data_IF_275552185584
#
_entry.id   IF_275552185584
#
_cell.length_a   1.000
_cell.length_b   1.000
_cell.length_c   1.000
_cell.angle_alpha   90.00
_cell.angle_beta   90.00
_cell.angle_gamma   90.00
#
_symmetry.space_group_name_H-M   'P 1'
#
loop_
_entity.id
_entity.type
_entity.pdbx_description
1 polymer ?
#
# COMPACT_ATOMS: atom_id res chain seq x y z
N UNK A 1 6.26 6.29 -13.17
CA UNK A 1 5.13 5.33 -13.01
C UNK A 1 3.58 6.02 -13.62
N UNK A 2 3.52 5.95 -15.44
CA UNK A 2 2.58 6.42 -15.96
C UNK A 2 1.34 5.75 -14.84
N UNK A 3 0.55 6.68 -14.69
CA UNK A 3 -0.89 6.84 -13.66
C UNK A 3 -2.15 6.62 -15.03
N UNK A 4 -2.25 5.25 -15.18
CA UNK A 4 -3.79 5.25 -15.87
C UNK A 4 -4.78 5.62 -15.20
N UNK A 5 -5.49 6.44 -15.96
CA UNK A 5 -6.95 7.37 -15.13
C UNK A 5 -7.93 6.15 -15.30
N UNK A 6 -7.92 4.92 -16.09
CA UNK A 6 -9.00 4.09 -16.08
C UNK A 6 -8.74 2.92 -16.17
N UNK A 7 -7.46 2.47 -15.74
CA UNK A 7 -7.48 1.03 -15.41
C UNK A 7 -6.84 1.18 -13.31
N UNK A 8 -8.38 -0.06 -12.84
CA UNK A 8 -7.84 -0.25 -11.20
C UNK A 8 -7.58 -1.67 -11.30
N UNK A 9 -6.15 -1.55 -10.99
CA UNK A 9 -5.61 -2.79 -10.76
C UNK A 9 -6.63 -3.91 -9.65
N UNK A 10 -7.12 -5.37 -9.81
CA UNK A 10 -7.36 -5.81 -8.96
C UNK A 10 -6.24 -7.20 -8.62
N UNK A 11 -6.82 -8.10 -7.69
CA UNK A 11 -5.85 -9.44 -7.36
C UNK A 11 -6.63 -10.19 -8.18
N UNK A 12 -7.80 -10.20 -8.23
CA UNK A 12 -8.16 -11.52 -9.46
C UNK A 12 -8.78 -11.13 -11.11
N UNK A 13 -8.56 -10.02 -10.94
CA UNK A 13 -9.10 -9.23 -12.59
C UNK A 13 -8.68 -7.92 -12.87
N UNK A 14 -8.50 -7.15 -13.46
CA UNK A 14 -7.78 -5.80 -13.97
C UNK A 14 -9.12 -5.23 -14.51
N UNK A 15 -9.52 -3.85 -14.27
CA UNK A 15 -10.59 -3.47 -14.53
C UNK A 15 -10.33 -2.15 -15.42
N UNK A 16 -10.97 -1.72 -16.53
CA UNK A 16 -10.91 -0.81 -17.68
C UNK A 16 -11.82 -0.06 -17.59
N UNK A 17 -11.82 1.10 -17.22
CA UNK A 17 -13.33 2.29 -18.16
C UNK A 17 -13.47 2.90 -18.89
N UNK A 18 -14.85 2.85 -19.71
CA UNK A 18 -15.24 3.27 -20.63
C UNK A 18 -15.94 4.37 -20.15
N UNK A 19 -15.80 5.47 -19.68
CA UNK A 19 -16.48 6.31 -19.07
C UNK A 19 -16.50 7.98 -19.82
N UNK A 20 -17.27 8.45 -20.24
CA UNK A 20 -17.26 9.41 -20.82
C UNK A 20 -17.45 9.10 -22.15
N UNK A 21 -17.41 10.14 -23.34
CA UNK A 21 -17.30 10.45 -24.74
C UNK A 21 -15.86 9.66 -25.27
N UNK A 22 -16.16 8.82 -26.94
CA UNK A 22 -15.12 8.19 -27.11
C UNK A 22 -14.51 9.06 -28.63
N UNK A 23 -13.45 9.69 -28.65
CA UNK A 23 -12.72 9.99 -29.37
C UNK A 23 -11.13 10.30 -28.88
N UNK A 24 -10.26 11.61 -29.84
CA UNK A 24 -9.05 11.74 -29.52
C UNK A 24 -8.78 13.26 -28.60
N UNK A 25 -9.87 13.58 -27.91
CA UNK A 25 -9.78 14.86 -27.16
C UNK A 25 -8.83 14.64 -25.44
N UNK A 26 -8.83 15.63 -24.89
CA UNK A 26 -8.22 14.72 -23.88
C UNK A 26 -8.87 14.31 -22.88
N UNK A 27 -10.41 14.65 -22.65
CA UNK A 27 -11.29 14.54 -21.67
C UNK A 27 -11.80 13.03 -22.16
N UNK A 28 -11.59 12.26 -23.18
CA UNK A 28 -12.12 11.44 -24.13
C UNK A 28 -11.70 10.40 -23.72
N UNK A 29 -12.39 9.30 -23.96
CA UNK A 29 -12.10 7.89 -23.78
C UNK A 29 -11.36 7.18 -25.26
N UNK A 30 -9.80 7.31 -25.02
CA UNK A 30 -8.97 7.76 -26.56
C UNK A 30 -8.70 5.96 -26.79
N UNK A 31 -8.63 5.62 -27.79
CA UNK A 31 -8.45 4.35 -28.46
C UNK A 31 -6.74 3.95 -28.02
N UNK A 32 -6.28 4.99 -28.40
CA UNK A 32 -4.78 4.68 -27.84
C UNK A 32 -4.18 4.32 -26.48
N UNK A 33 -5.24 4.99 -25.35
CA UNK A 33 -5.13 4.60 -24.31
C UNK A 33 -5.62 3.30 -23.79
N UNK A 34 -7.08 3.28 -23.77
CA UNK A 34 -7.03 1.71 -23.77
C UNK A 34 -6.69 0.75 -24.47
N UNK A 35 -6.15 0.58 -25.31
CA UNK A 35 -5.36 -0.44 -26.07
C UNK A 35 -4.15 -0.38 -25.44
N UNK A 36 -2.94 0.52 -24.74
CA UNK A 36 -2.24 0.41 -23.37
C UNK A 36 -2.67 0.14 -22.47
N UNK A 37 -3.52 0.44 -21.97
CA UNK A 37 -4.19 -0.25 -20.90
C UNK A 37 -4.27 -1.86 -20.59
N UNK A 38 -4.87 -2.39 -21.63
CA UNK A 38 -5.20 -3.29 -22.50
C UNK A 38 -4.19 -4.57 -22.44
N UNK A 39 -3.27 -3.99 -22.79
CA UNK A 39 -1.59 -4.63 -23.12
C UNK A 39 -0.99 -4.66 -21.53
N UNK A 40 -1.22 -3.96 -21.01
CA UNK A 40 -0.55 -4.13 -19.29
C UNK A 40 -1.79 -5.08 -18.62
N UNK A 41 -2.65 -4.86 -18.52
CA UNK A 41 -4.16 -5.72 -17.86
C UNK A 41 -3.89 -7.12 -18.14
N UNK A 42 -3.34 -7.31 -19.48
CA UNK A 42 -2.99 -8.84 -19.81
C UNK A 42 -2.05 -9.55 -19.08
N UNK A 43 -1.06 -8.52 -19.61
CA UNK A 43 0.44 -9.32 -18.26
C UNK A 43 0.24 -9.06 -16.81
N UNK A 44 -0.52 -8.82 -16.48
CA UNK A 44 -1.06 -8.29 -14.44
C UNK A 44 -1.90 -9.86 -14.39
N UNK A 45 -3.45 -10.21 -14.86
CA UNK A 45 -4.00 -11.08 -14.61
C UNK A 45 -4.44 -12.15 -15.30
N UNK A 46 -4.47 -11.67 -16.57
CA UNK A 46 -5.01 -12.69 -17.63
C UNK A 46 -6.46 -11.92 -17.98
N UNK A 47 -7.22 -11.59 -16.77
CA UNK A 47 -8.62 -11.43 -16.71
C UNK A 47 -9.24 -10.07 -16.83
N UNK A 48 -9.96 -9.55 -17.85
CA UNK A 48 -10.01 -7.91 -17.98
C UNK A 48 -11.64 -7.98 -17.89
N UNK A 49 -12.02 -7.20 -16.96
CA UNK A 49 -13.58 -6.79 -16.93
C UNK A 49 -13.42 -4.97 -17.35
N UNK A 50 -14.40 -4.99 -18.69
CA UNK A 50 -14.52 -3.67 -19.19
C UNK A 50 -15.68 -2.88 -18.99
N UNK A 51 -15.95 -1.94 -18.32
CA UNK A 51 -17.18 -0.98 -17.63
C UNK A 51 -17.39 -0.05 -18.89
N UNK A 52 -18.86 0.08 -19.22
CA UNK A 52 -19.15 0.51 -19.85
C UNK A 52 -20.22 1.99 -19.26
N UNK A 53 -19.82 3.04 -19.67
CA UNK A 53 -20.90 4.41 -19.27
C UNK A 53 -20.52 5.58 -20.29
N UNK A 54 -21.00 5.30 -21.59
CA UNK A 54 -20.69 6.25 -23.07
C UNK A 54 -21.62 6.54 -23.48
N UNK A 55 -21.90 7.73 -24.01
CA UNK A 55 -22.53 8.60 -24.83
C UNK A 55 -22.04 7.92 -26.65
N UNK A 56 -21.16 7.29 -26.44
CA UNK A 56 -20.58 6.92 -28.09
C UNK A 56 -19.86 8.03 -28.32
N UNK A 57 -19.38 8.27 -29.75
CA UNK A 57 -18.70 9.23 -30.22
C UNK A 57 -17.93 9.08 -31.30
N UNK A 58 -16.58 9.30 -31.45
CA UNK A 58 -15.97 8.96 -33.09
C UNK A 58 -15.89 7.56 -33.25
N UNK A 59 -16.30 6.95 -34.84
CA UNK A 59 -16.86 5.79 -35.21
C UNK A 59 -15.27 5.38 -35.23
N UNK A 60 -14.41 5.98 -35.73
CA UNK A 60 -13.14 5.07 -35.87
C UNK A 60 -12.21 4.92 -34.47
N UNK A 61 -12.12 5.65 -33.70
CA UNK A 61 -11.37 5.73 -32.54
C UNK A 61 -12.51 4.79 -31.48
N UNK A 62 -13.28 4.66 -31.71
CA UNK A 62 -14.51 3.25 -31.13
C UNK A 62 -14.31 2.03 -31.85
N UNK A 63 -14.06 1.85 -33.45
CA UNK A 63 -13.39 0.52 -34.02
C UNK A 63 -12.24 0.29 -34.02
N UNK A 64 -10.96 1.32 -33.25
CA UNK A 64 -10.24 0.77 -33.08
C UNK A 64 -10.22 0.14 -31.39
N UNK A 65 -10.97 0.92 -30.66
CA UNK A 65 -11.20 -0.60 -29.24
C UNK A 65 -11.86 -1.12 -29.24
N UNK A 66 -12.78 -1.46 -30.25
CA UNK A 66 -13.05 -2.61 -30.40
C UNK A 66 -12.80 -3.32 -30.86
N UNK A 67 -11.62 -3.76 -31.72
CA UNK A 67 -10.45 -4.16 -32.27
C UNK A 67 -9.27 -5.02 -31.95
N UNK A 68 -9.01 -3.76 -31.04
CA UNK A 68 -8.17 -4.08 -29.55
C UNK A 68 -8.64 -4.83 -28.53
N UNK A 69 -10.35 -4.82 -28.12
CA UNK A 69 -10.40 -5.56 -27.61
C UNK A 69 -10.96 -6.74 -27.94
N UNK A 70 -11.42 -7.34 -29.00
CA UNK A 70 -11.79 -8.50 -29.91
C UNK A 70 -10.63 -9.55 -29.98
N UNK A 71 -9.50 -8.30 -30.17
CA UNK A 71 -8.16 -9.52 -30.71
C UNK A 71 -7.20 -9.44 -29.62
N UNK A 72 -7.68 -8.88 -28.21
CA UNK A 72 -6.84 -9.61 -26.76
C UNK A 72 -6.32 -11.02 -26.27
N UNK A 73 -6.05 -11.46 -26.24
CA UNK A 73 -5.69 -12.74 -25.45
C UNK A 73 -6.47 -12.85 -24.14
N UNK A 74 -6.38 -11.86 -23.54
CA UNK A 74 -7.15 -11.98 -21.98
C UNK A 74 -8.92 -12.23 -22.13
N UNK A 75 -9.27 -12.73 -20.98
CA UNK A 75 -10.46 -13.25 -21.10
C UNK A 75 -11.67 -11.99 -20.34
N UNK A 76 -12.15 -11.39 -21.44
CA UNK A 76 -12.66 -9.83 -21.36
C UNK A 76 -13.89 -10.27 -20.82
N UNK A 77 -14.64 -9.88 -19.78
CA UNK A 77 -15.99 -9.97 -19.53
C UNK A 77 -16.38 -8.04 -19.81
N UNK A 78 -17.69 -7.87 -20.57
CA UNK A 78 -17.87 -6.67 -21.10
C UNK A 78 -19.11 -6.07 -19.55
N UNK A 79 -18.97 -4.94 -18.86
CA UNK A 79 -20.30 -4.45 -18.42
C UNK A 79 -20.70 -3.46 -19.02
N UNK A 80 -21.81 -3.08 -19.48
CA UNK A 80 -22.73 -2.23 -19.62
C UNK A 80 -23.22 -1.22 -18.27
N UNK A 81 -22.59 -0.43 -17.48
CA UNK A 81 -23.21 -0.16 -16.38
C UNK A 81 -24.39 1.14 -16.24
N UNK A 82 -24.39 2.21 -16.99
CA UNK A 82 -25.38 3.26 -16.90
C UNK A 82 -26.02 3.17 -18.75
N UNK A 83 -25.02 3.61 -19.35
CA UNK A 83 -25.20 3.53 -20.75
C UNK A 83 -24.16 3.14 -21.86
N UNK A 84 -24.59 2.56 -22.75
CA UNK A 84 -24.25 2.12 -24.04
C UNK A 84 -24.20 2.85 -25.33
N UNK A 85 -24.43 3.59 -25.61
CA UNK A 85 -24.78 4.58 -26.73
C UNK A 85 -24.27 4.59 -28.09
N UNK A 86 -24.32 4.48 -29.66
CA UNK A 86 -24.13 4.69 -30.56
C UNK A 86 -22.82 3.85 -30.68
N UNK A 87 -21.21 4.70 -30.72
CA UNK A 87 -20.35 3.72 -30.84
C UNK A 87 -20.10 2.65 -29.90
N UNK A 88 -20.60 3.37 -28.23
CA UNK A 88 -20.36 2.70 -27.32
C UNK A 88 -20.47 1.08 -26.96
N UNK A 89 -22.45 1.08 -27.74
CA UNK A 89 -22.71 -0.05 -28.08
C UNK A 89 -22.48 -1.35 -29.23
N UNK A 90 -21.20 -0.43 -30.16
CA UNK A 90 -20.70 -0.95 -31.03
C UNK A 90 -19.64 -1.65 -30.43
N UNK A 91 -18.95 -1.01 -29.68
CA UNK A 91 -17.72 -1.84 -28.29
C UNK A 91 -18.39 -2.69 -28.19
N UNK A 92 -19.44 -2.66 -26.96
CA UNK A 92 -20.03 -3.50 -26.19
C UNK A 92 -20.10 -4.94 -26.74
N UNK A 93 -20.54 -4.86 -28.00
CA UNK A 93 -20.47 -6.07 -29.09
C UNK A 93 -19.03 -7.42 -28.79
N UNK A 94 -17.62 -6.79 -28.56
CA UNK A 94 -17.00 -7.81 -28.56
C UNK A 94 -16.76 -8.70 -27.82
N UNK A 95 -17.10 -8.07 -26.32
CA UNK A 95 -17.43 -9.02 -25.17
C UNK A 95 -17.80 -10.04 -24.91
N UNK A 96 -16.62 -11.39 -23.95
CA UNK A 96 -17.26 -12.53 -23.99
C UNK A 96 -17.23 -12.92 -22.03
N UNK A 97 -17.94 -12.74 -21.76
CA UNK A 97 -19.31 -12.25 -22.13
C UNK A 97 -19.75 -10.64 -21.69
N UNK A 98 -21.07 -10.27 -22.30
CA UNK A 98 -20.77 -8.84 -22.15
C UNK A 98 -22.54 -9.15 -21.08
N UNK A 99 -22.53 -8.15 -20.33
CA UNK A 99 -22.90 -8.08 -19.11
C UNK A 99 -23.93 -6.70 -18.67
N UNK A 100 -25.34 -6.72 -19.04
CA UNK A 100 -26.02 -5.00 -19.19
C UNK A 100 -26.80 -5.74 -17.39
N UNK A 101 -26.26 -3.84 -16.89
CA UNK A 101 -27.44 -3.40 -15.30
C UNK A 101 -28.73 -4.15 -15.91
N UNK A 102 -29.39 -4.30 -14.73
CA UNK A 102 -30.95 -4.08 -15.21
C UNK A 102 -31.47 -2.52 -15.52
N UNK A 103 -30.99 -2.04 -14.99
CA UNK A 103 -31.18 -0.23 -15.43
C UNK A 103 -30.51 0.39 -16.35
N UNK A 104 -29.42 -0.28 -16.81
CA UNK A 104 -29.19 0.10 -17.83
C UNK A 104 -29.85 0.49 -19.58
N UNK A 105 -29.38 1.08 -20.55
CA UNK A 105 -29.71 1.36 -21.83
C UNK A 105 -28.72 1.24 -22.68
N UNK A 106 -29.11 0.72 -23.52
CA UNK A 106 -28.16 0.77 -24.95
C UNK A 106 -29.26 0.87 -26.20
N UNK A 107 -28.14 2.07 -26.94
CA UNK A 107 -28.87 2.77 -28.13
C UNK A 107 -28.07 2.41 -29.19
N UNK A 108 -28.88 2.29 -30.51
CA UNK A 108 -28.27 1.89 -31.63
C UNK A 108 -28.93 3.41 -32.34
N UNK A 109 -28.14 3.74 -33.78
CA UNK A 109 -28.65 5.25 -34.18
C UNK A 109 -27.62 5.11 -35.85
N UNK A 110 -28.43 5.81 -36.72
CA UNK A 110 -27.66 5.86 -38.01
C UNK A 110 -26.33 6.96 -37.80
N UNK A 111 -25.13 6.83 -38.35
CA UNK A 111 -24.39 7.44 -38.34
C UNK A 111 -24.43 9.02 -38.43
N UNK A 112 -23.76 9.54 -37.19
CA UNK A 112 -23.77 11.28 -37.31
C UNK A 112 -22.79 11.77 -38.32
N UNK A 113 -22.45 12.68 -38.96
CA UNK A 113 -21.49 13.45 -39.51
C UNK A 113 -21.58 14.68 -40.34
N UNK A 114 -20.56 15.39 -40.25
CA UNK A 114 -20.82 16.71 -41.25
C UNK A 114 -19.37 17.34 -41.95
N UNK A 115 -19.68 17.80 -42.95
CA UNK A 115 -18.44 18.68 -43.61
C UNK A 115 -18.82 19.74 -44.18
N UNK A 116 -18.05 20.92 -44.24
CA UNK A 116 -18.00 21.75 -45.23
C UNK A 116 -17.46 22.17 -45.96
N UNK A 117 -17.70 22.46 -47.62
CA UNK A 117 -16.62 22.60 -48.74
C UNK A 117 -17.96 22.30 -49.75
N UNK A 118 -16.87 22.54 -51.14
CA UNK A 118 -17.64 21.83 -52.55
C UNK A 118 -18.57 21.08 -52.79
N UNK A 119 -19.27 20.96 -53.82
CA UNK A 119 -19.97 19.94 -53.95
C UNK A 119 -19.29 18.50 -53.56
N UNK A 120 -18.32 17.96 -54.52
CA UNK A 120 -17.49 16.92 -53.90
C UNK A 120 -17.40 16.75 -52.68
N UNK A 121 -16.46 17.58 -52.33
CA UNK A 121 -16.23 17.00 -50.55
C UNK A 121 -17.16 17.25 -49.94
N UNK A 122 -18.66 17.44 -50.22
CA UNK A 122 -19.88 17.22 -49.36
C UNK A 122 -20.64 15.81 -49.87
N UNK A 123 -20.47 15.00 -51.31
CA UNK A 123 -20.65 13.76 -51.64
C UNK A 123 -19.30 13.13 -51.18
N UNK A 124 -18.16 13.21 -50.83
CA UNK A 124 -17.50 12.06 -50.42
C UNK A 124 -18.09 12.04 -48.95
N UNK A 125 -18.19 13.03 -48.27
CA UNK A 125 -18.61 13.35 -47.00
C UNK A 125 -19.69 11.74 -46.83
N UNK A 126 -20.89 12.16 -47.53
CA UNK A 126 -22.26 11.34 -47.87
C UNK A 126 -21.55 9.64 -47.64
N UNK A 127 -20.58 9.31 -49.01
CA UNK A 127 -20.01 8.23 -49.59
C UNK A 127 -19.36 7.68 -48.12
N UNK A 128 -18.87 8.70 -47.34
CA UNK A 128 -18.20 7.82 -46.27
C UNK A 128 -18.74 7.42 -45.10
N UNK A 129 -20.30 8.44 -44.68
CA UNK A 129 -20.99 8.03 -44.44
C UNK A 129 -21.62 6.63 -43.98
N UNK A 130 -21.90 6.63 -45.24
CA UNK A 130 -22.56 5.49 -46.32
C UNK A 130 -21.76 4.30 -45.50
N UNK A 131 -20.45 4.24 -45.92
CA UNK A 131 -19.62 3.01 -45.60
C UNK A 131 -19.32 2.57 -44.38
N UNK A 132 -19.39 3.77 -43.47
CA UNK A 132 -19.17 3.66 -42.09
C UNK A 132 -21.06 2.96 -41.93
N UNK A 133 -21.71 3.65 -41.72
CA UNK A 133 -23.06 3.09 -42.08
C UNK A 133 -23.57 1.42 -41.95
N UNK A 134 -22.56 0.70 -43.23
CA UNK A 134 -22.77 -0.38 -43.51
C UNK A 134 -21.61 -1.39 -42.90
N UNK A 135 -20.82 -0.66 -42.18
CA UNK A 135 -19.80 -1.23 -41.36
C UNK A 135 -20.39 -1.74 -39.75
N UNK A 136 -20.85 -0.56 -39.61
CA UNK A 136 -21.60 -0.75 -38.39
C UNK A 136 -23.04 -1.89 -38.39
N UNK A 137 -23.60 -1.56 -39.59
CA UNK A 137 -25.16 -2.61 -39.84
C UNK A 137 -23.99 -4.31 -39.77
N UNK A 138 -23.19 -4.26 -40.10
CA UNK A 138 -22.44 -5.80 -40.19
C UNK A 138 -22.15 -6.16 -38.86
N UNK A 139 -21.69 -4.94 -37.99
CA UNK A 139 -21.29 -5.44 -36.94
C UNK A 139 -22.35 -5.82 -35.98
N UNK A 140 -23.59 -5.23 -36.05
CA UNK A 140 -24.70 -5.69 -35.50
C UNK A 140 -25.27 -7.03 -35.93
N UNK A 141 -25.23 -7.02 -37.08
CA UNK A 141 -26.00 -8.21 -37.83
C UNK A 141 -25.11 -9.52 -37.13
N UNK A 142 -23.75 -9.41 -37.28
CA UNK A 142 -22.81 -10.41 -36.86
C UNK A 142 -23.21 -10.86 -35.27
N UNK A 143 -23.46 -9.73 -34.42
CA UNK A 143 -23.70 -10.53 -33.18
C UNK A 143 -24.93 -10.73 -33.08
N UNK A 144 -26.03 -10.22 -33.68
CA UNK A 144 -27.59 -10.51 -33.71
C UNK A 144 -27.78 -11.82 -34.54
N UNK A 145 -27.17 -12.38 -35.30
CA UNK A 145 -27.33 -13.55 -36.07
C UNK A 145 -28.64 -13.13 -36.94
N UNK A 146 -28.28 -11.76 -37.55
CA UNK A 146 -29.81 -11.32 -38.37
C UNK A 146 -28.69 -10.90 -39.85
N UNK A 147 -29.65 -10.75 -40.93
CA UNK A 147 -29.24 -9.67 -42.14
C UNK A 147 -29.21 -8.45 -41.69
N UNK A 148 -27.84 -8.41 -42.54
CA UNK A 148 -27.61 -6.79 -42.57
C UNK A 148 -28.80 -5.65 -42.92
N UNK A 149 -29.22 -5.99 -44.13
CA UNK A 149 -30.50 -5.24 -44.25
C UNK A 149 -31.52 -5.02 -43.38
N UNK A 150 -31.54 -6.06 -42.59
CA UNK A 150 -32.77 -6.15 -41.84
C UNK A 150 -31.98 -5.53 -40.65
N UNK A 151 -31.12 -5.54 -39.92
CA UNK A 151 -30.33 -4.64 -39.37
C UNK A 151 -30.88 -2.86 -39.78
N UNK A 152 -30.01 -2.72 -40.92
CA UNK A 152 -29.78 -1.43 -41.59
C UNK A 152 -31.34 -0.64 -41.57
N UNK A 153 -32.59 -1.52 -41.79
CA UNK A 153 -33.55 -0.97 -41.83
C UNK A 153 -34.63 -0.85 -40.14
N UNK A 154 -34.01 -2.28 -39.34
CA UNK A 154 -34.39 -1.28 -38.22
C UNK A 154 -33.74 -0.64 -37.19
N UNK A 155 -33.04 -0.48 -37.28
CA UNK A 155 -31.84 0.74 -36.17
C UNK A 155 -31.19 1.91 -37.03
N UNK A 156 -30.75 1.76 -38.52
CA UNK A 156 -30.56 2.85 -39.10
C UNK A 156 -31.39 3.95 -39.91
N UNK A 157 -32.72 4.03 -39.72
CA UNK A 157 -33.83 4.38 -40.46
C UNK A 157 -34.03 6.35 -39.83
N UNK A 158 -32.25 6.27 -38.88
CA UNK A 158 -32.53 7.83 -38.76
C UNK A 158 -33.22 8.38 -37.55
N UNK A 159 -33.11 7.51 -36.59
CA UNK A 159 -33.96 7.51 -35.16
C UNK A 159 -33.17 7.09 -34.08
N UNK A 160 -33.23 7.08 -33.06
CA UNK A 160 -32.32 6.91 -31.70
C UNK A 160 -33.35 5.73 -31.24
N UNK A 161 -32.76 4.44 -30.87
CA UNK A 161 -33.43 3.25 -30.81
C UNK A 161 -33.03 2.77 -29.44
N UNK A 162 -33.81 3.27 -28.29
CA UNK A 162 -33.14 2.80 -27.46
C UNK A 162 -33.78 1.35 -27.00
N UNK A 163 -32.81 0.49 -26.31
CA UNK A 163 -33.06 -0.81 -25.77
C UNK A 163 -32.79 -0.69 -23.99
N UNK A 164 -33.66 -1.52 -23.69
CA UNK A 164 -33.39 -1.83 -22.11
C UNK A 164 -32.94 -2.99 -22.05
N UNK A 165 -32.45 -3.87 -20.31
CA UNK A 165 -31.49 -4.99 -20.88
C UNK A 165 -32.15 -6.01 -21.18
N UNK A 166 -33.34 -6.07 -20.68
CA UNK A 166 -34.38 -7.35 -21.34
C UNK A 166 -34.57 -7.40 -22.65
N UNK A 167 -34.65 -6.65 -23.64
CA UNK A 167 -34.57 -6.09 -24.99
C UNK A 167 -33.47 -6.56 -25.88
N UNK A 168 -32.23 -6.13 -24.77
CA UNK A 168 -31.00 -6.41 -25.76
C UNK A 168 -30.42 -7.92 -25.50
N UNK A 169 -31.19 -8.35 -24.54
CA UNK A 169 -31.00 -10.19 -24.26
C UNK A 169 -31.44 -10.32 -25.29
N UNK A 170 -32.39 -10.51 -25.19
CA UNK A 170 -34.02 -11.05 -26.52
C UNK A 170 -33.31 -10.69 -28.23
N UNK A 171 -32.34 -9.89 -27.93
CA UNK A 171 -31.88 -9.20 -29.20
C UNK A 171 -30.32 -9.95 -29.74
N UNK A 172 -29.70 -10.72 -28.39
CA UNK A 172 -28.50 -11.08 -28.72
C UNK A 172 -27.60 -10.33 -28.77
N UNK A 173 -27.82 -9.08 -28.23
CA UNK A 173 -26.87 -8.15 -28.14
C UNK A 173 -25.87 -8.20 -26.94
N UNK A 174 -26.43 -8.56 -25.87
CA UNK A 174 -26.19 -8.80 -24.43
C UNK A 174 -25.96 -10.74 -24.26
N UNK A 175 -25.52 -11.30 -23.22
CA UNK A 175 -25.55 -12.58 -22.84
C UNK A 175 -26.30 -13.10 -21.83
N UNK A 176 -26.03 -11.67 -20.54
CA UNK A 176 -26.55 -11.23 -19.39
C UNK A 176 -26.93 -10.39 -18.87
N UNK A 177 -28.11 -10.37 -17.79
CA UNK A 177 -28.90 -9.24 -17.14
C UNK A 177 -27.32 -9.62 -15.05
N UNK A 178 -27.47 -8.11 -15.15
CA UNK A 178 -26.92 -8.24 -13.62
C UNK A 178 -27.56 -7.29 -12.97
N UNK A 179 -27.64 -7.33 -12.09
CA UNK A 179 -28.42 -6.22 -10.79
C UNK A 179 -27.27 -5.66 -9.49
N UNK A 180 -27.11 -4.57 -10.08
CA UNK A 180 -26.31 -4.02 -9.16
C UNK A 180 -27.46 -3.95 -7.71
N UNK A 181 -25.94 -3.51 -6.66
CA UNK A 181 -26.91 -4.06 -5.47
C UNK A 181 -28.31 -2.74 -5.46
N UNK A 182 -29.59 -3.60 -4.93
CA UNK A 182 -30.80 -2.94 -4.95
C UNK A 182 -30.85 -1.48 -4.28
N UNK A 183 -30.81 -0.29 -5.13
CA UNK A 183 -30.97 0.90 -4.90
C UNK A 183 -32.53 1.13 -4.14
N UNK A 184 -32.38 1.64 -2.57
CA UNK A 184 -33.52 1.75 -1.98
C UNK A 184 -34.81 2.50 -2.66
N UNK A 185 -36.37 1.68 -2.58
CA UNK A 185 -37.25 2.20 -3.61
C UNK A 185 -37.75 3.18 -3.37
N UNK A 186 -37.63 3.93 -2.40
CA UNK A 186 -37.81 5.24 -2.28
C UNK A 186 -36.75 6.66 -2.86
N UNK A 187 -35.92 5.53 -3.75
CA UNK A 187 -34.59 6.76 -3.79
C UNK A 187 -35.49 8.13 -4.85
N UNK A 188 -35.14 9.23 -4.86
CA UNK A 188 -35.30 10.21 -5.95
C UNK A 188 -34.16 10.49 -6.71
N UNK A 189 -34.09 10.60 -7.94
CA UNK A 189 -33.18 10.40 -9.49
C UNK A 189 -31.95 11.19 -8.53
N UNK A 190 -31.71 12.33 -7.95
CA UNK A 190 -30.72 12.99 -7.29
C UNK A 190 -30.45 12.19 -6.54
N UNK A 191 -30.64 10.97 -5.50
CA UNK A 191 -30.29 10.01 -4.51
C UNK A 191 -29.66 8.96 -5.29
N UNK A 192 -30.36 8.62 -6.69
CA UNK A 192 -29.66 7.60 -7.60
C UNK A 192 -28.58 7.79 -8.22
N UNK A 193 -28.46 9.45 -9.08
CA UNK A 193 -27.39 9.85 -9.70
C UNK A 193 -26.11 10.08 -8.26
N UNK A 194 -26.46 9.99 -7.20
CA UNK A 194 -25.24 10.20 -5.55
C UNK A 194 -24.87 8.86 -5.60
N UNK A 195 -25.76 7.78 -5.44
CA UNK A 195 -25.50 6.34 -5.09
C UNK A 195 -24.25 5.95 -6.03
N UNK A 196 -24.75 5.74 -7.38
CA UNK A 196 -24.09 5.46 -8.61
C UNK A 196 -22.68 6.65 -8.47
N UNK A 197 -22.60 8.04 -8.54
CA UNK A 197 -21.52 8.73 -8.10
C UNK A 197 -20.36 8.38 -7.42
N UNK A 198 -21.40 8.19 -6.30
CA UNK A 198 -20.33 7.25 -5.28
C UNK A 198 -19.92 6.56 -5.30
N UNK A 199 -20.06 5.26 -6.29
CA UNK A 199 -19.87 4.14 -6.64
C UNK A 199 -18.58 4.15 -7.63
N UNK A 200 -18.84 5.27 -8.67
CA UNK A 200 -17.97 5.35 -8.94
C UNK A 200 -16.61 6.65 -9.02
N UNK A 201 -16.74 6.84 -7.97
CA UNK A 201 -15.43 7.85 -7.19
C UNK A 201 -14.87 6.79 -6.51
N UNK A 202 -13.46 6.49 -6.43
CA UNK A 202 -13.05 5.86 -5.50
C UNK A 202 -13.02 7.18 -4.34
N UNK A 203 -13.52 6.40 -2.61
CA UNK A 203 -13.08 7.23 -1.99
C UNK A 203 -11.93 8.47 -2.42
N UNK A 204 -11.77 9.43 -2.28
CA UNK A 204 -10.68 10.36 -2.70
C UNK A 204 -9.79 10.10 -1.77
N UNK A 205 -10.03 9.41 -0.25
CA UNK A 205 -9.11 9.42 0.82
C UNK A 205 -9.06 7.69 0.95
N UNK A 206 -7.90 6.83 0.87
CA UNK A 206 -8.03 5.75 1.73
C UNK A 206 -8.32 5.70 3.27
N UNK A 207 -8.93 6.49 4.09
CA UNK A 207 -9.07 6.63 4.89
C UNK A 207 -10.74 6.87 5.30
N UNK A 208 -11.28 6.93 4.41
CA UNK A 208 -12.61 7.45 4.80
C UNK A 208 -13.62 5.86 4.64
N UNK A 209 -13.90 5.33 5.44
CA UNK A 209 -14.74 4.20 5.84
C UNK A 209 -16.37 5.01 5.87
N UNK A 210 -17.27 4.30 5.80
CA UNK A 210 -19.00 4.75 5.69
C UNK A 210 -19.25 5.04 6.95
N UNK A 211 -19.78 5.67 7.72
CA UNK A 211 -20.72 5.25 8.79
C UNK A 211 -20.98 4.31 9.33
N UNK A 212 -21.37 3.62 8.31
CA UNK A 212 -21.52 2.17 8.95
C UNK A 212 -21.06 0.94 8.95
N UNK A 213 -19.75 1.33 8.19
CA UNK A 213 -18.24 0.23 8.09
C UNK A 213 -17.43 0.63 9.48
N UNK A 214 -17.73 2.07 10.06
CA UNK A 214 -17.45 2.35 11.16
C UNK A 214 -18.13 1.80 12.50
N UNK A 215 -19.43 2.15 12.38
CA UNK A 215 -20.28 1.20 13.12
C UNK A 215 -20.21 -1.00 13.47
N UNK A 216 -19.75 -1.04 12.07
CA UNK A 216 -19.26 -2.48 12.43
C UNK A 216 -17.97 -2.89 13.24
N UNK A 217 -16.92 -2.00 13.46
CA UNK A 217 -16.64 -2.30 14.22
C UNK A 217 -16.19 -2.95 15.79
N UNK A 218 -15.10 -3.37 16.14
CA UNK A 218 -15.84 -4.26 17.57
C UNK A 218 -15.65 -3.32 18.56
N UNK A 219 -15.03 -1.93 18.03
CA UNK A 219 -15.39 -0.72 19.76
C UNK A 219 -16.45 -0.13 19.44
N UNK A 220 -17.47 0.17 18.48
CA UNK A 220 -18.46 0.47 17.85
C UNK A 220 -19.53 -0.07 18.19
N UNK A 221 -19.75 -1.82 18.67
CA UNK A 221 -20.34 -2.62 18.30
C UNK A 221 -21.86 -2.37 19.41
N UNK A 222 -21.57 -1.88 20.40
CA UNK A 222 -22.27 -1.52 21.46
C UNK A 222 -23.10 -0.35 21.32
N UNK A 223 -22.78 0.92 20.32
CA UNK A 223 -23.38 2.44 20.08
C UNK A 223 -24.61 2.03 19.34
N UNK A 224 -25.50 2.12 20.21
CA UNK A 224 -27.29 1.98 19.68
C UNK A 224 -27.67 3.07 18.39
N UNK A 225 -27.08 3.95 19.03
CA UNK A 225 -27.87 5.53 18.22
C UNK A 225 -26.80 6.40 17.97
N UNK A 226 -26.75 7.20 17.20
CA UNK A 226 -25.78 8.27 17.19
C UNK A 226 -24.91 9.19 18.17
N UNK A 227 -25.64 9.14 18.93
CA UNK A 227 -24.81 9.95 20.20
C UNK A 227 -24.32 9.47 20.65
N UNK A 228 -24.38 7.84 20.84
CA UNK A 228 -23.77 7.15 21.11
C UNK A 228 -22.47 6.54 20.61
N UNK A 229 -22.43 6.92 19.34
CA UNK A 229 -21.22 6.82 18.59
C UNK A 229 -20.36 7.97 18.71
N UNK A 230 -20.58 9.51 18.74
CA UNK A 230 -20.16 10.70 18.85
C UNK A 230 -19.11 10.43 20.23
N UNK A 231 -20.09 10.00 21.29
CA UNK A 231 -19.38 9.71 22.50
C UNK A 231 -18.10 9.08 22.84
N UNK A 232 -18.48 7.98 21.65
CA UNK A 232 -17.34 6.80 22.01
C UNK A 232 -15.72 7.57 20.91
N UNK A 233 -16.38 8.36 19.79
CA UNK A 233 -15.29 8.71 19.01
C UNK A 233 -14.70 10.13 19.98
N UNK A 234 -15.60 11.24 21.25
CA UNK A 234 -14.63 12.00 21.93
C UNK A 234 -13.88 11.09 22.75
N UNK A 235 -13.95 10.26 23.26
CA UNK A 235 -12.94 9.35 24.17
C UNK A 235 -11.82 9.31 23.48
N UNK A 236 -12.20 8.64 22.10
CA UNK A 236 -11.03 8.34 21.60
C UNK A 236 -9.83 9.72 21.26
N UNK A 237 -10.87 10.93 20.83
CA UNK A 237 -9.97 11.98 20.73
C UNK A 237 -9.36 12.33 21.73
N UNK A 238 -9.96 11.86 23.02
CA UNK A 238 -8.99 12.59 24.10
C UNK A 238 -8.18 11.52 24.82
N UNK A 239 -8.21 9.93 24.51
CA UNK A 239 -7.37 9.09 24.60
C UNK A 239 -5.99 9.23 23.47
N UNK A 240 -6.31 9.80 22.19
CA UNK A 240 -5.64 10.52 21.22
C UNK A 240 -4.51 11.06 21.56
N UNK A 241 -5.50 12.53 22.50
CA UNK A 241 -4.62 13.78 22.75
C UNK A 241 -3.39 12.98 23.88
N UNK A 242 -3.81 12.21 24.90
CA UNK A 242 -2.94 11.40 25.42
C UNK A 242 -1.54 10.88 24.96
N UNK A 243 -1.06 10.52 23.62
CA UNK A 243 0.02 9.92 23.25
C UNK A 243 1.41 10.66 22.98
N UNK A 244 1.08 11.94 23.12
CA UNK A 244 2.38 12.88 22.57
C UNK A 244 2.89 12.86 23.99
N UNK A 245 1.99 12.84 25.04
CA UNK A 245 2.52 13.04 26.27
C UNK A 245 3.00 12.15 27.66
N UNK A 246 2.88 10.76 26.71
CA UNK A 246 2.87 9.31 26.94
C UNK A 246 4.39 9.18 26.20
N UNK A 247 4.19 9.69 24.93
CA UNK A 247 5.77 9.08 23.84
C UNK A 247 6.78 10.29 24.69
N UNK A 248 6.59 11.66 24.96
CA UNK A 248 7.30 12.15 25.50
C UNK A 248 7.86 11.44 26.96
N UNK A 249 7.21 11.00 27.90
CA UNK A 249 7.53 10.79 28.95
C UNK A 249 8.34 8.99 28.71
N UNK A 250 7.72 8.09 27.67
CA UNK A 250 8.45 7.28 27.71
C UNK A 250 10.29 7.46 27.06
N UNK A 251 10.08 8.59 26.43
CA UNK A 251 11.86 8.69 25.72
C UNK A 251 12.22 9.19 26.88
N UNK A 252 11.80 10.37 27.73
CA UNK A 252 12.49 10.80 29.06
C UNK A 252 13.03 9.65 29.90
N UNK A 253 12.10 8.28 30.07
CA UNK A 253 12.47 7.53 31.31
C UNK A 253 12.93 6.62 29.96
N UNK A 254 13.79 6.13 29.00
CA UNK A 254 14.65 5.82 28.44
C UNK A 254 15.72 6.23 27.76
N UNK A 255 16.00 7.67 28.70
CA UNK A 255 16.71 8.43 28.60
C UNK A 255 17.48 8.51 29.79
N UNK A 256 16.59 8.55 30.38
CA UNK A 256 16.78 8.17 32.61
C UNK A 256 17.85 7.27 32.93
N UNK A 257 16.91 6.07 31.90
CA UNK A 257 17.39 4.64 32.07
C UNK A 257 18.95 4.51 31.40
N UNK A 258 18.96 4.75 30.40
CA UNK A 258 20.23 5.15 29.72
C UNK A 258 21.64 5.29 30.59
N UNK A 259 21.43 6.69 31.41
CA UNK A 259 21.90 7.76 32.28
C UNK A 259 22.21 6.35 33.29
N UNK A 260 21.40 5.54 33.92
CA UNK A 260 21.99 4.64 35.02
C UNK A 260 22.67 3.59 34.33
N UNK A 261 22.48 3.10 33.57
CA UNK A 261 23.25 2.24 32.32
C UNK A 261 24.49 2.57 32.47
N UNK A 262 25.02 3.26 31.14
CA UNK A 262 26.50 4.10 31.60
C UNK A 262 26.99 4.60 32.64
N UNK A 263 26.50 4.99 33.43
CA UNK A 263 27.24 4.79 34.88
C UNK A 263 27.83 4.01 35.74
N UNK A 264 26.67 2.97 35.27
CA UNK A 264 26.72 1.05 36.04
C UNK A 264 27.77 0.60 35.47
N UNK A 265 27.94 0.85 34.33
CA UNK A 265 29.04 0.43 33.57
C UNK A 265 30.55 1.44 33.47
N UNK A 266 30.41 2.14 33.52
CA UNK A 266 31.30 3.08 34.10
C UNK A 266 31.98 2.99 35.38
N UNK A 267 31.28 3.06 36.44
CA UNK A 267 31.90 2.34 37.86
C UNK A 267 32.14 0.76 37.68
N UNK A 268 31.34 0.16 37.21
CA UNK A 268 32.18 -1.07 36.88
C UNK A 268 33.55 -1.67 36.04
N UNK A 269 33.66 -0.61 35.00
CA UNK A 269 34.82 -0.18 34.08
C UNK A 269 36.34 0.30 35.01
N UNK A 270 35.53 1.54 36.01
CA UNK A 270 36.60 1.80 36.66
C UNK A 270 37.12 0.33 38.20
N UNK A 271 35.95 0.11 38.93
CA UNK A 271 36.94 -0.92 39.55
C UNK A 271 37.27 -2.30 38.91
N UNK A 272 37.30 -2.36 38.21
CA UNK A 272 38.01 -3.71 36.97
C UNK A 272 39.73 -3.02 36.53
N UNK A 273 39.74 -1.84 36.38
CA UNK A 273 40.71 -0.96 35.89
C UNK A 273 41.52 -1.18 37.02
N UNK A 274 40.79 -0.52 38.34
CA UNK A 274 41.55 -0.44 40.27
C UNK A 274 42.04 -1.53 40.28
N UNK A 275 41.58 -2.56 39.99
CA UNK A 275 41.88 -4.29 40.36
C UNK A 275 42.89 -4.72 39.40
N UNK A 276 43.24 -4.40 38.29
CA UNK A 276 43.95 -4.36 37.40
C UNK A 276 45.48 -3.66 37.92
N UNK A 277 45.15 -2.47 38.10
CA UNK A 277 46.32 -1.14 38.81
C UNK A 277 46.85 -1.66 40.05
N UNK A 278 46.01 -2.18 41.05
CA UNK A 278 46.14 -2.55 42.15
C UNK A 278 47.55 -3.83 42.12
N UNK A 279 47.13 -4.66 41.36
CA UNK A 279 47.52 -6.08 40.77
C UNK A 279 48.91 -5.98 40.50
N UNK A 280 49.09 -5.20 39.87
CA UNK A 280 50.28 -4.52 38.78
C UNK A 280 51.30 -3.75 39.61
N UNK A 281 50.82 -2.81 40.95
CA UNK A 281 51.61 -2.16 41.42
C UNK A 281 52.44 -3.07 42.70
N UNK A 282 51.52 -4.24 42.96
CA UNK A 282 52.04 -5.36 43.95
C UNK A 282 53.12 -6.27 43.19
N UNK A 283 53.08 -6.08 41.81
CA UNK A 283 53.52 -7.11 40.89
C UNK A 283 53.25 -8.68 40.64
N UNK A 284 51.79 -9.04 40.95
CA UNK A 284 51.06 -10.27 40.73
C UNK A 284 50.76 -10.65 39.49
N UNK A 285 50.78 -9.38 38.29
CA UNK A 285 50.68 -9.51 37.35
C UNK A 285 51.80 -8.20 36.48
N UNK A 286 52.23 -8.51 35.17
CA UNK A 286 53.04 -7.39 34.40
C UNK A 286 52.44 -7.42 33.25
N UNK A 287 52.50 -6.23 32.60
CA UNK A 287 52.34 -5.51 31.43
C UNK A 287 51.96 -6.38 30.21
N UNK A 288 52.63 -8.12 29.82
CA UNK A 288 52.11 -9.03 29.02
C UNK A 288 51.18 -9.81 29.70
N UNK A 289 50.94 -9.34 31.11
CA UNK A 289 49.49 -10.70 31.37
C UNK A 289 48.78 -9.60 31.82
N UNK A 290 48.75 -8.34 31.89
CA UNK A 290 47.67 -7.59 32.14
C UNK A 290 46.51 -7.45 31.03
N UNK A 291 46.90 -7.96 30.20
CA UNK A 291 45.36 -8.03 29.03
C UNK A 291 44.73 -9.44 28.78
N UNK A 292 45.45 -10.63 29.62
CA UNK A 292 44.72 -11.33 29.55
C UNK A 292 43.45 -11.52 31.12
N UNK A 293 43.90 -10.84 32.21
CA UNK A 293 42.83 -10.46 33.00
C UNK A 293 41.79 -9.39 33.06
N UNK A 294 42.24 -8.40 31.83
CA UNK A 294 41.29 -7.30 31.37
C UNK A 294 40.07 -8.39 30.79
N UNK A 295 40.48 -9.11 30.03
CA UNK A 295 39.08 -9.64 28.92
C UNK A 295 38.38 -10.75 30.05
N UNK A 296 39.24 -11.24 30.94
CA UNK A 296 38.81 -12.50 31.97
C UNK A 296 37.97 -11.47 32.73
N UNK A 297 38.10 -10.47 33.51
CA UNK A 297 37.34 -9.50 34.55
C UNK A 297 36.09 -8.76 33.72
N UNK A 298 36.15 -8.56 32.08
CA UNK A 298 35.49 -8.06 31.45
C UNK A 298 34.39 -8.99 31.36
N UNK A 299 34.68 -10.59 30.79
CA UNK A 299 34.11 -11.54 30.52
C UNK A 299 33.01 -12.11 31.92
N UNK A 300 33.67 -12.73 32.43
CA UNK A 300 33.15 -13.24 33.96
C UNK A 300 33.98 -12.46 35.02
N UNK A 301 33.65 -11.46 36.12
CA UNK A 301 33.93 -10.77 36.92
C UNK A 301 34.41 -11.56 37.99
N UNK A 302 33.59 -12.24 38.65
CA UNK A 302 33.80 -12.97 39.63
C UNK A 302 35.11 -14.27 39.34
N UNK A 303 35.22 -14.74 38.43
CA UNK A 303 36.21 -15.43 38.41
C UNK A 303 37.70 -15.04 38.52
N UNK A 304 37.25 -13.37 37.32
CA UNK A 304 38.81 -12.97 37.27
C UNK A 304 38.88 -12.45 38.35
N UNK A 305 38.34 -11.97 39.34
CA UNK A 305 38.85 -11.30 41.18
C UNK A 305 39.34 -13.14 41.61
N UNK A 306 39.07 -13.92 41.42
CA UNK A 306 39.26 -14.95 42.37
C UNK A 306 40.88 -15.84 41.55
N UNK A 307 40.64 -15.35 40.37
CA UNK A 307 42.05 -15.69 39.45
C UNK A 307 43.38 -15.02 40.34
N UNK A 308 43.08 -13.52 40.04
CA UNK A 308 44.26 -12.01 40.74
C UNK A 308 43.97 -12.46 42.12
N UNK A 309 43.23 -12.93 43.05
CA UNK A 309 43.16 -12.83 44.59
C UNK A 309 44.10 -14.30 44.63
N UNK A 310 44.60 -14.93 43.65
CA UNK A 310 45.43 -16.52 43.85
C UNK A 310 46.84 -15.93 43.54
N UNK A 311 47.24 -14.33 43.38
CA UNK A 311 48.78 -14.50 42.53
C UNK A 311 49.10 -13.92 44.07
N UNK A 312 50.75 -14.47 43.87
CA UNK A 312 51.13 -13.73 45.38
C UNK A 312 51.96 -12.33 44.96
N UNK A 313 51.90 -11.48 45.72
CA UNK A 313 52.79 -9.93 45.22
C UNK A 313 54.02 -10.56 45.23
N UNK A 314 54.87 -9.33 44.68
CA UNK A 314 56.51 -9.69 44.03
C UNK A 314 56.92 -8.76 45.56
N UNK A 315 57.19 -9.15 46.26
CA UNK A 315 57.88 -8.24 47.53
C UNK A 315 59.56 -8.56 47.11
N UNK A 316 60.04 -7.09 47.05
CA UNK A 316 61.24 -7.36 46.96
C UNK A 316 62.04 -7.58 49.04
N UNK A 317 62.80 -8.35 48.97
CA UNK A 317 63.64 -8.30 50.40
C UNK A 317 64.35 -6.82 50.83
N UNK A 318 64.13 -6.04 49.68
CA UNK A 318 64.63 -4.47 50.42
C UNK A 318 63.54 -3.47 50.77
N UNK A 319 62.33 -3.85 50.86
CA UNK A 319 61.56 -3.30 51.19
C UNK A 319 60.91 -3.76 52.91
N UNK A 320 61.34 -4.70 52.87
CA UNK A 320 61.19 -4.72 54.72
C UNK A 320 62.49 -4.66 55.19
N UNK A 321 63.26 -4.40 55.07
CA UNK A 321 64.93 -4.19 55.68
C UNK A 321 65.16 -2.29 56.05
N UNK A 322 64.19 -2.00 55.08
CA UNK A 322 64.13 -0.51 55.39
C UNK A 322 63.35 0.33 57.05
N UNK A 323 64.22 -0.63 58.15
CA UNK A 323 63.62 -0.47 59.42
C UNK A 323 64.45 1.51 59.33
N UNK A 324 63.66 2.27 60.18
CA UNK A 324 64.07 3.90 60.13
C UNK A 324 65.23 4.08 61.13
N UNK A 325 66.24 4.88 60.58
CA UNK A 325 67.70 4.60 61.03
C UNK A 325 67.78 5.60 62.97
N UNK A 326 66.17 5.22 63.40
CA UNK A 326 65.92 6.08 64.91
C UNK A 326 66.23 5.30 66.03
N UNK A 327 66.50 4.00 66.01
CA UNK A 327 66.43 3.19 66.80
C UNK A 327 67.53 1.88 66.79
N UNK A 328 68.13 1.75 68.15
CA UNK A 328 69.24 0.47 68.32
C UNK A 328 69.11 -0.63 67.55
N UNK A 329 69.89 -1.44 66.49
CA UNK A 329 69.68 -2.21 65.39
C UNK A 329 69.35 -3.50 66.14
N UNK A 330 68.51 -4.59 65.79
CA UNK A 330 68.01 -5.75 66.10
C UNK A 330 69.15 -6.52 66.58
N UNK A 331 70.14 -6.40 65.94
CA UNK A 331 71.82 -7.10 66.40
C UNK A 331 72.39 -6.44 67.81
N UNK A 332 72.35 -5.10 67.52
CA UNK A 332 73.16 -4.53 68.50
C UNK A 332 72.29 -4.95 70.09
N UNK A 333 70.88 -4.12 69.55
CA UNK A 333 70.39 -4.78 71.05
C UNK A 333 70.58 -6.33 71.59
N UNK A 334 70.49 -7.23 70.26
CA UNK A 334 70.83 -8.70 71.27
C UNK A 334 71.93 -9.25 71.86
N UNK A 335 73.17 -8.31 70.93
CA UNK A 335 74.34 -7.92 71.36
C UNK A 335 74.59 -7.24 72.64
N UNK A 336 74.14 -6.16 72.89
CA UNK A 336 73.54 -5.68 74.17
C UNK A 336 73.61 -6.55 75.18
N UNK A 337 72.14 -7.29 75.11
CA UNK A 337 71.76 -8.82 75.92
C UNK A 337 72.65 -9.56 76.51
N UNK A 338 73.45 -10.03 75.51
CA UNK A 338 74.38 -10.91 75.55
C UNK A 338 75.24 -10.61 76.91
N UNK A 339 76.08 -9.60 76.42
CA UNK A 339 76.85 -8.62 77.40
C UNK A 339 76.59 -8.72 78.46
N UNK A 340 75.39 -8.57 78.82
CA UNK A 340 74.44 -7.91 79.81
C UNK A 340 74.43 -9.21 80.58
N UNK A 341 73.95 -10.26 79.58
CA UNK A 341 74.08 -12.11 80.79
C UNK A 341 75.40 -12.50 80.98
N UNK A 342 76.27 -12.12 80.26
CA UNK A 342 77.52 -12.36 80.36
C UNK A 342 78.08 -11.69 82.09
N UNK A 343 78.16 -10.24 82.25
CA UNK A 343 78.11 -9.82 83.35
C UNK A 343 77.62 -9.59 84.74
N UNK A 344 76.13 -10.90 84.60
CA UNK A 344 76.20 -11.42 85.99
C UNK A 344 75.68 -12.67 86.09
N UNK A 345 77.23 -13.26 85.88
CA UNK A 345 77.99 -14.36 86.76
C UNK A 345 78.86 -14.36 87.64
#
# INVERSE_FOLDING_TARGET
>A
MSRFFNMIPGTDACCILLYGDIGEYDDNVRSGDIARELLEAEALTGKVDVRINSNGGEVYSGIAIFNALKNSKADITIYVDGIAASMASVIALCGKPVRMSRYARLMLHSVQGGCYGNKDEMKDCIREIEALEDTLCEMYATRMGKDKEEIRAMYFDGKDHWLRADEALALGLIDGIYDADPVPEDSTPEQVFQIFNNRLHKPQNENSMNLDELKRRPRFKNCATDDDFLREIGLLETEAGRVPALDAEVTRLKGELKVFQDKADADDAAARKKLLDDAEQDGRIDAATRPIYENLLAKDRENGEKALEKLFPKRSVMTDLRVNPTGESPWNKRMSEIKDKLNHK
#
